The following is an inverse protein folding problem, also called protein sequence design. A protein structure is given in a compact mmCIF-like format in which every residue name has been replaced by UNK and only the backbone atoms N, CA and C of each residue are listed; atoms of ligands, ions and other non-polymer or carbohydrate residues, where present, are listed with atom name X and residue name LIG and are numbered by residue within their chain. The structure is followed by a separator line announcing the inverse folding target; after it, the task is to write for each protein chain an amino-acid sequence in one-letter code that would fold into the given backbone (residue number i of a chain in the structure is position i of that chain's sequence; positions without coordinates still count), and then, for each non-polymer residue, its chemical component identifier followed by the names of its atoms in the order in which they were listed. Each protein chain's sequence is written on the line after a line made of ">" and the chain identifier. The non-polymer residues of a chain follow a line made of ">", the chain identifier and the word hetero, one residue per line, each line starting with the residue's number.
data_IF_614462814896
#
_entry.id   IF_614462814896
#
_cell.length_a   1.000
_cell.length_b   1.000
_cell.length_c   1.000
_cell.angle_alpha   90.00
_cell.angle_beta   90.00
_cell.angle_gamma   90.00
#
_symmetry.space_group_name_H-M   'P 1'
#
loop_
_entity.id
_entity.type
_entity.pdbx_description
1 polymer ?
#
# COMPACT_ATOMS: atom_id res chain seq x y z
N UNK A 1 2.90 3.87 25.02
CA UNK A 1 4.21 2.45 24.71
C UNK A 1 3.87 2.62 23.36
N UNK A 2 4.90 2.63 22.38
CA UNK A 2 5.67 2.72 21.54
C UNK A 2 5.45 0.54 21.06
N UNK A 3 4.91 -0.06 20.13
CA UNK A 3 4.94 -1.26 19.65
C UNK A 3 5.78 -1.00 18.20
N UNK A 4 6.73 -1.66 18.10
CA UNK A 4 7.03 -1.64 16.72
C UNK A 4 6.63 -3.60 16.07
N UNK A 5 6.15 -3.76 14.80
CA UNK A 5 5.97 -4.76 14.52
C UNK A 5 6.78 -4.53 12.87
N UNK A 6 7.17 -5.64 13.00
CA UNK A 6 8.35 -5.97 11.48
C UNK A 6 7.54 -7.43 11.04
N UNK A 7 6.99 -7.44 9.89
CA UNK A 7 6.68 -8.36 9.48
C UNK A 7 7.36 -9.36 8.27
N UNK A 8 8.06 -9.77 8.41
CA UNK A 8 9.25 -10.80 7.64
C UNK A 8 8.54 -11.69 6.80
N UNK A 9 8.45 -11.38 5.57
CA UNK A 9 8.23 -12.23 4.06
C UNK A 9 8.93 -13.51 3.81
N UNK A 10 9.28 -14.81 3.29
CA UNK A 10 10.33 -15.10 2.63
C UNK A 10 9.48 -16.02 1.72
N UNK A 11 9.24 -16.13 -0.05
CA UNK A 11 8.79 -16.60 -0.29
C UNK A 11 8.44 -16.05 -1.89
N UNK A 12 7.40 -16.46 -2.27
CA UNK A 12 6.84 -15.79 -3.84
C UNK A 12 5.09 -16.38 -3.75
N UNK A 13 4.65 -15.28 -5.12
CA UNK A 13 3.00 -15.04 -4.69
C UNK A 13 2.80 -16.85 -5.24
N UNK A 14 3.49 -17.61 -5.95
CA UNK A 14 3.27 -18.36 -6.31
C UNK A 14 3.33 -19.63 -5.80
N UNK A 15 4.00 -19.68 -4.84
CA UNK A 15 4.46 -20.80 -3.71
C UNK A 15 3.91 -20.46 -2.18
N UNK A 16 3.66 -19.13 -2.21
CA UNK A 16 3.29 -18.80 -0.50
C UNK A 16 4.28 -18.24 -0.08
N UNK A 17 4.20 -17.55 1.04
CA UNK A 17 5.29 -16.68 2.19
C UNK A 17 5.29 -17.44 3.51
N UNK A 18 6.72 -17.57 4.03
CA UNK A 18 6.71 -17.83 5.00
C UNK A 18 6.93 -16.73 5.61
N UNK A 19 5.48 -16.99 7.08
CA UNK A 19 5.69 -15.47 7.43
C UNK A 19 6.17 -15.26 9.05
N UNK A 20 6.84 -14.53 9.51
CA UNK A 20 7.22 -14.40 10.83
C UNK A 20 6.92 -12.99 11.31
N UNK A 21 6.02 -12.67 12.19
CA UNK A 21 6.27 -11.45 13.00
C UNK A 21 6.91 -11.11 14.01
N UNK A 22 7.47 -10.38 14.57
CA UNK A 22 7.83 -10.18 15.27
C UNK A 22 7.28 -9.12 16.32
N UNK A 23 6.66 -8.81 17.22
CA UNK A 23 6.64 -8.04 18.34
C UNK A 23 7.50 -7.55 19.34
N UNK A 24 7.91 -5.93 19.16
CA UNK A 24 8.59 -5.30 19.77
C UNK A 24 8.17 -4.22 20.93
N UNK A 25 8.53 -4.15 22.35
CA UNK A 25 7.96 -2.88 22.49
C UNK A 25 9.06 -2.33 23.31
N UNK A 26 9.11 -1.03 22.73
CA UNK A 26 9.77 0.18 23.16
C UNK A 26 10.70 0.31 21.59
N UNK A 27 12.31 0.29 21.55
CA UNK A 27 12.72 0.65 20.79
C UNK A 27 13.42 -0.20 19.39
N UNK A 28 14.20 0.35 18.16
CA UNK A 28 14.59 -0.66 17.43
C UNK A 28 15.63 -2.02 18.09
N UNK A 29 16.63 -1.60 18.94
CA UNK A 29 17.80 -2.29 19.92
C UNK A 29 16.65 -3.33 20.60
N UNK A 30 15.57 -2.36 21.25
CA UNK A 30 14.41 -3.76 22.70
C UNK A 30 14.27 -4.76 21.56
N UNK A 31 14.62 -6.68 22.62
CA UNK A 31 14.52 -7.29 22.42
C UNK A 31 12.69 -7.90 22.12
N UNK A 32 13.02 -8.55 21.48
CA UNK A 32 11.51 -9.34 20.58
C UNK A 32 11.10 -10.18 21.18
N UNK A 33 9.74 -9.16 22.12
CA UNK A 33 8.38 -10.18 22.75
C UNK A 33 8.10 -11.24 22.85
N UNK A 34 7.66 -11.48 21.00
CA UNK A 34 7.06 -12.05 20.64
C UNK A 34 7.37 -12.29 18.91
N UNK A 35 7.60 -13.66 18.61
CA UNK A 35 7.65 -14.01 17.21
C UNK A 35 7.02 -14.90 16.83
N UNK A 36 5.75 -14.38 16.56
CA UNK A 36 5.20 -15.26 15.18
C UNK A 36 5.67 -15.96 13.91
N UNK A 37 5.42 -17.33 14.03
CA UNK A 37 5.79 -17.72 12.60
C UNK A 37 4.60 -18.70 12.01
N UNK A 38 4.37 -18.04 10.66
CA UNK A 38 3.17 -18.57 9.87
C UNK A 38 3.23 -19.13 8.47
N UNK A 39 2.45 -19.87 7.53
CA UNK A 39 2.42 -19.97 6.40
C UNK A 39 1.34 -18.89 5.61
N UNK A 40 1.79 -17.89 4.69
CA UNK A 40 0.72 -17.76 4.16
C UNK A 40 0.76 -18.53 2.81
N UNK A 41 -0.37 -18.59 2.09
CA UNK A 41 -0.53 -19.47 0.79
C UNK A 41 -0.55 -18.74 -0.23
N UNK A 42 -0.03 -19.58 -1.61
CA UNK A 42 0.48 -19.14 -2.77
C UNK A 42 -1.23 -18.42 -3.00
N UNK A 43 -1.19 -16.98 -3.75
CA UNK A 43 -2.00 -16.67 -4.32
C UNK A 43 -1.81 -16.16 -5.38
N UNK A 44 -1.72 -16.58 -6.35
CA UNK A 44 -1.35 -15.87 -7.86
C UNK A 44 -2.18 -14.53 -8.45
N UNK A 45 -3.29 -14.87 -7.85
CA UNK A 45 -4.64 -13.77 -8.50
C UNK A 45 -4.41 -12.24 -7.44
N UNK A 46 -3.67 -12.48 -6.42
CA UNK A 46 -3.24 -10.85 -5.84
C UNK A 46 -2.06 -10.52 -6.27
N UNK A 47 -1.58 -11.10 -6.92
CA UNK A 47 -0.03 -10.59 -7.86
C UNK A 47 -0.53 -10.19 -8.70
N UNK A 48 -2.14 -10.37 -9.57
CA UNK A 48 -2.57 -10.21 -10.66
C UNK A 48 -3.35 -8.80 -10.07
N UNK A 49 -4.31 -8.63 -9.23
CA UNK A 49 -5.10 -7.54 -8.50
C UNK A 49 -3.69 -6.59 -8.35
N UNK A 50 -2.66 -6.77 -7.46
CA UNK A 50 -1.71 -5.50 -7.52
C UNK A 50 -1.03 -5.09 -8.32
N UNK A 51 -0.85 -5.72 -9.91
CA UNK A 51 -0.25 -5.62 -10.85
C UNK A 51 -1.06 -4.54 -11.77
N UNK A 52 -2.74 -4.71 -11.98
CA UNK A 52 -3.60 -3.79 -12.32
C UNK A 52 -4.14 -2.42 -11.31
N UNK A 53 -3.90 -2.91 -9.77
CA UNK A 53 -3.84 -1.42 -9.27
C UNK A 53 -3.01 -0.45 -9.81
N UNK A 54 -1.59 -0.95 -9.55
CA UNK A 54 -0.18 -0.43 -9.96
C UNK A 54 -0.77 0.40 -10.74
N UNK A 55 -0.86 -0.61 -12.16
CA UNK A 55 -1.23 0.41 -13.87
C UNK A 55 -2.21 1.25 -13.55
N UNK A 56 -3.48 1.14 -12.90
CA UNK A 56 -4.38 1.97 -12.61
C UNK A 56 -3.90 3.49 -11.88
N UNK A 57 -2.70 3.60 -11.05
CA UNK A 57 -2.45 4.25 -9.77
C UNK A 57 -0.99 4.92 -10.47
N UNK A 58 -0.44 4.57 -11.60
CA UNK A 58 0.37 4.98 -12.57
C UNK A 58 -0.74 5.69 -13.97
N UNK A 59 -1.66 5.51 -14.10
CA UNK A 59 -2.47 6.18 -14.89
C UNK A 59 -3.07 7.51 -14.51
N UNK A 60 -3.46 7.10 -13.24
CA UNK A 60 -4.06 8.46 -12.48
C UNK A 60 -3.16 9.61 -11.93
N UNK A 61 -2.03 9.15 -11.85
CA UNK A 61 -0.44 9.97 -11.70
C UNK A 61 -0.33 10.48 -12.88
N UNK A 62 0.05 10.19 -13.76
CA UNK A 62 -0.25 10.73 -15.21
C UNK A 62 -0.87 12.10 -15.51
N UNK A 63 -2.27 11.13 -15.19
CA UNK A 63 -3.42 12.32 -15.56
C UNK A 63 -3.10 13.72 -14.38
N UNK A 64 -2.90 13.61 -13.30
CA UNK A 64 -2.47 14.57 -12.30
C UNK A 64 -1.68 15.61 -12.76
N UNK A 65 -0.19 14.65 -13.29
CA UNK A 65 0.99 15.62 -13.98
C UNK A 65 0.42 16.28 -15.41
N UNK A 66 -0.33 15.85 -15.69
CA UNK A 66 -0.77 16.48 -16.69
C UNK A 66 -2.05 17.84 -16.49
N UNK A 67 -2.76 17.60 -15.67
CA UNK A 67 -3.69 18.59 -15.05
C UNK A 67 -2.90 19.76 -14.38
N UNK A 68 -1.87 19.30 -13.14
CA UNK A 68 -1.21 20.36 -12.87
C UNK A 68 0.07 21.00 -13.92
N UNK A 69 0.68 20.39 -14.94
CA UNK A 69 1.46 21.56 -16.18
C UNK A 69 0.13 22.24 -16.58
N UNK A 70 -1.01 22.33 -16.93
CA UNK A 70 -1.72 22.67 -18.05
C UNK A 70 -2.52 23.70 -16.98
N UNK A 71 -2.38 24.42 -15.96
CA UNK A 71 -3.67 25.16 -15.02
C UNK A 71 -4.64 25.48 -15.52
N UNK A 72 -4.19 26.59 -16.54
CA UNK A 72 -5.35 26.51 -17.81
C UNK A 72 -6.53 26.00 -18.12
N UNK A 73 -6.16 24.60 -18.53
CA UNK A 73 -7.54 23.77 -18.77
C UNK A 73 -8.56 22.83 -17.99
N UNK A 74 -8.16 23.36 -16.64
CA UNK A 74 -9.59 23.06 -15.71
C UNK A 74 -10.59 23.95 -16.45
N UNK A 75 -11.62 23.68 -17.10
CA UNK A 75 -12.94 24.60 -17.72
C UNK A 75 -14.01 23.99 -16.77
N UNK A 76 -14.16 22.77 -15.88
CA UNK A 76 -15.27 22.62 -15.79
C UNK A 76 -14.72 22.72 -13.92
N UNK A 77 -15.43 23.99 -13.54
CA UNK A 77 -15.58 24.44 -11.95
C UNK A 77 -16.80 24.33 -11.99
N UNK A 78 -17.30 22.99 -11.35
CA UNK A 78 -18.92 23.14 -10.60
C UNK A 78 -18.96 24.43 -9.55
N UNK A 79 -19.40 25.61 -10.15
CA UNK A 79 -19.95 26.71 -9.30
C UNK A 79 -20.84 25.72 -8.38
N UNK A 80 -20.76 25.40 -6.93
CA UNK A 80 -21.46 25.29 -6.44
C UNK A 80 -22.79 26.72 -5.94
N UNK A 81 -23.94 27.12 -7.03
CA UNK A 81 -24.77 28.08 -6.80
C UNK A 81 -25.27 27.98 -5.19
N UNK A 82 -24.62 29.32 -4.59
CA UNK A 82 -25.36 30.00 -3.21
C UNK A 82 -27.02 29.99 -3.59
N UNK A 83 -27.91 29.13 -2.80
CA UNK A 83 -29.01 29.45 -2.69
C UNK A 83 -29.75 30.23 -2.37
N UNK A 84 -30.43 31.27 -2.86
CA UNK A 84 -30.84 32.51 -2.00
C UNK A 84 -32.28 31.98 -1.20
#
# INVERSE_FOLDING_TARGET
>A
MKRLLTLILDGEFDQGFDATLEIRQGDIHSPSQTRIKGRLSGNRDLLNCYRHWQQRYLSLEMLFRALSANPEQVTNSSQRGEAF
#
